data_IF_570042910304
#
_entry.id   IF_570042910304
#
_cell.length_a   1.000
_cell.length_b   1.000
_cell.length_c   1.000
_cell.angle_alpha   90.00
_cell.angle_beta   90.00
_cell.angle_gamma   90.00
#
_symmetry.space_group_name_H-M   'P 1'
#
loop_
_entity.id
_entity.type
_entity.pdbx_description
1 polymer ?
#
# COMPACT_ATOMS: atom_id res chain seq x y z
N UNK A 1 2.14 -9.32 12.19
CA UNK A 1 2.87 -8.91 11.06
C UNK A 1 2.91 -7.46 10.83
N UNK A 2 3.82 -6.79 10.24
CA UNK A 2 4.72 -5.61 10.30
C UNK A 2 3.43 -5.21 9.50
N UNK A 3 3.27 -5.48 8.37
CA UNK A 3 2.60 -5.09 6.97
C UNK A 3 1.08 -4.82 7.33
N UNK A 4 0.29 -5.57 8.24
CA UNK A 4 -0.89 -5.28 8.32
C UNK A 4 -0.82 -4.34 9.34
N UNK A 5 0.11 -4.35 10.51
CA UNK A 5 0.20 -3.18 11.32
C UNK A 5 0.45 -1.90 10.55
N UNK A 6 1.01 -1.17 9.88
CA UNK A 6 1.50 -0.47 9.60
C UNK A 6 0.17 0.26 8.45
N UNK A 7 -0.64 -0.62 7.87
CA UNK A 7 -1.45 -0.61 6.88
C UNK A 7 -2.93 -0.40 7.89
N UNK A 8 -3.17 -0.88 8.81
CA UNK A 8 -4.69 -0.87 9.50
C UNK A 8 -4.78 -0.15 10.50
N UNK A 9 -3.34 0.60 11.29
CA UNK A 9 -3.47 0.94 12.09
C UNK A 9 -4.06 2.72 12.12
N UNK A 10 -3.67 3.42 10.97
CA UNK A 10 -4.49 4.33 10.96
C UNK A 10 -5.96 4.20 10.95
N UNK A 11 -6.14 3.47 9.97
CA UNK A 11 -7.99 3.42 10.16
C UNK A 11 -8.36 2.75 11.46
N UNK A 12 -8.12 2.20 12.08
CA UNK A 12 -8.19 1.39 13.18
C UNK A 12 -8.30 2.67 14.30
N UNK A 13 -7.59 3.15 14.07
CA UNK A 13 -7.10 4.40 15.56
C UNK A 13 -7.39 5.95 15.15
N UNK A 14 -6.62 6.16 14.27
CA UNK A 14 -7.22 7.63 13.80
C UNK A 14 -8.35 8.53 13.25
N UNK A 15 -8.68 6.80 12.20
CA UNK A 15 -9.85 7.30 11.62
C UNK A 15 -11.27 7.66 12.67
N UNK A 16 -11.30 6.75 13.84
CA UNK A 16 -12.03 6.95 14.44
C UNK A 16 -11.54 7.87 16.21
N UNK A 17 -10.91 8.47 15.46
CA UNK A 17 -10.37 9.82 16.55
C UNK A 17 -9.58 9.52 18.13
N UNK A 18 -9.38 8.02 17.87
CA UNK A 18 -8.49 7.04 19.07
C UNK A 18 -6.77 7.12 18.95
N UNK A 19 -6.45 8.73 19.24
CA UNK A 19 -5.26 8.81 18.69
C UNK A 19 -4.16 8.73 19.50
N UNK A 20 -4.69 8.73 20.88
CA UNK A 20 -3.64 8.05 22.20
C UNK A 20 -3.42 6.54 21.41
N UNK A 21 -4.76 5.34 21.51
CA UNK A 21 -4.20 3.98 20.92
C UNK A 21 -2.81 4.20 19.77
N UNK A 22 -3.30 4.70 18.38
CA UNK A 22 -2.01 4.98 17.71
C UNK A 22 -0.85 5.39 17.90
N UNK A 23 -0.77 6.21 19.12
CA UNK A 23 0.37 6.85 19.35
C UNK A 23 1.62 5.44 20.37
N UNK A 24 0.54 4.87 21.07
CA UNK A 24 0.78 3.79 21.57
C UNK A 24 1.32 2.83 21.24
N UNK A 25 0.33 2.05 20.52
CA UNK A 25 1.02 1.20 19.12
C UNK A 25 2.44 1.30 18.65
N UNK A 26 2.18 2.54 18.15
CA UNK A 26 3.32 3.01 17.43
C UNK A 26 5.17 3.20 18.36
N UNK A 27 4.93 3.62 19.69
CA UNK A 27 5.71 3.53 20.54
C UNK A 27 5.99 1.90 20.32
N UNK A 28 5.33 0.94 20.41
CA UNK A 28 6.10 -0.58 20.57
C UNK A 28 6.24 -0.53 18.89
N UNK A 29 6.18 -0.38 17.63
CA UNK A 29 6.50 -0.29 16.44
C UNK A 29 7.99 0.61 16.73
N UNK A 30 7.80 1.48 16.90
CA UNK A 30 9.43 2.46 16.80
C UNK A 30 10.73 1.69 17.27
N UNK A 31 10.27 0.65 18.46
CA UNK A 31 11.18 -0.27 18.96
C UNK A 31 11.51 -1.35 18.48
N UNK A 32 10.90 -1.99 17.58
CA UNK A 32 10.73 -2.62 16.40
C UNK A 32 11.78 -1.95 15.50
N UNK A 33 11.42 -1.03 15.21
CA UNK A 33 11.84 -0.72 13.58
C UNK A 33 13.34 -0.21 14.06
N UNK A 34 13.58 0.24 15.58
CA UNK A 34 15.23 0.71 15.68
C UNK A 34 16.08 -0.40 15.77
N UNK A 35 15.33 -1.76 16.24
CA UNK A 35 16.37 -2.36 16.48
C UNK A 35 16.78 -3.44 15.08
N UNK A 36 15.78 -3.11 13.94
CA UNK A 36 16.00 -3.76 12.82
C UNK A 36 16.94 -2.44 12.11
N UNK A 37 16.81 -1.43 12.28
CA UNK A 37 17.50 -0.32 11.23
C UNK A 37 18.57 -0.05 12.06
N UNK A 38 18.83 -0.23 13.49
CA UNK A 38 20.20 0.33 14.32
C UNK A 38 20.02 -1.17 15.30
N UNK A 39 20.17 -2.39 15.17
CA UNK A 39 20.45 -3.41 15.44
C UNK A 39 20.50 -3.37 17.25
N UNK A 40 19.76 -2.49 17.64
CA UNK A 40 19.76 -1.82 18.91
C UNK A 40 18.78 -3.67 19.65
N UNK A 41 19.25 -4.20 20.63
CA UNK A 41 18.48 -5.35 21.37
C UNK A 41 17.24 -4.67 21.97
N UNK A 42 16.13 -5.22 21.48
CA UNK A 42 14.82 -5.15 21.51
C UNK A 42 14.23 -6.93 22.29
N UNK A 43 13.61 -6.76 23.10
CA UNK A 43 12.30 -8.23 22.96
C UNK A 43 11.30 -7.83 22.36
N UNK A 44 11.06 -7.08 22.21
CA UNK A 44 9.88 -6.65 20.98
C UNK A 44 10.40 -7.25 19.63
N UNK A 45 9.83 -7.89 18.99
CA UNK A 45 9.44 -8.25 17.74
C UNK A 45 8.31 -8.05 17.08
N UNK A 46 8.60 -7.71 15.75
CA UNK A 46 7.12 -7.40 14.91
C UNK A 46 7.83 -8.53 13.75
N UNK A 47 7.03 -9.42 13.43
CA UNK A 47 7.03 -10.25 12.06
C UNK A 47 7.37 -9.74 10.76
N UNK A 48 8.17 -9.90 9.81
CA UNK A 48 8.21 -9.75 8.64
C UNK A 48 9.10 -7.94 8.29
N UNK A 49 9.47 -7.27 9.51
CA UNK A 49 10.39 -6.31 9.48
C UNK A 49 11.47 -5.89 8.32
N UNK A 50 12.12 -6.96 7.47
CA UNK A 50 13.03 -7.44 6.85
C UNK A 50 12.55 -6.95 5.19
N UNK A 51 10.86 -7.45 5.14
CA UNK A 51 10.55 -6.96 3.58
C UNK A 51 10.83 -5.63 2.83
N UNK A 52 10.75 -6.00 1.93
CA UNK A 52 11.03 -4.50 1.31
C UNK A 52 10.03 -3.36 1.43
N UNK A 53 8.73 -3.98 1.85
CA UNK A 53 7.92 -2.55 1.67
C UNK A 53 7.75 -1.92 3.19
N UNK A 54 8.22 -2.92 4.11
CA UNK A 54 7.60 -2.74 5.72
C UNK A 54 7.76 -1.20 6.33
N UNK A 55 9.42 -0.45 5.48
CA UNK A 55 9.66 1.03 6.57
C UNK A 55 9.02 2.17 5.23
N UNK A 56 8.48 1.50 4.19
CA UNK A 56 8.17 2.44 3.43
C UNK A 56 6.57 2.36 3.89
N UNK A 57 5.57 1.01 4.33
CA UNK A 57 4.50 1.91 4.83
C UNK A 57 4.84 1.97 6.12
N UNK A 58 5.71 1.95 6.91
CA UNK A 58 5.51 2.64 8.44
C UNK A 58 6.46 4.46 7.90
N UNK A 59 6.69 5.20 7.08
CA UNK A 59 6.40 6.14 6.73
C UNK A 59 5.05 6.47 6.59
N UNK A 60 4.43 5.85 5.89
CA UNK A 60 3.34 5.97 5.43
C UNK A 60 2.39 6.17 6.27
N UNK A 61 2.26 5.25 7.22
CA UNK A 61 1.29 5.16 8.56
C UNK A 61 1.82 6.35 9.22
N UNK A 62 2.88 7.09 9.50
CA UNK A 62 3.23 7.90 9.75
C UNK A 62 2.84 9.11 9.43
N UNK A 63 2.93 9.08 8.34
CA UNK A 63 2.25 10.48 6.70
C UNK A 63 0.47 10.47 7.52
N UNK A 64 0.36 9.64 7.37
CA UNK A 64 -1.44 9.29 8.04
C UNK A 64 -1.73 10.03 9.19
N UNK A 65 -0.40 10.26 10.57
CA UNK A 65 -1.13 10.81 11.10
C UNK A 65 -0.44 12.27 10.95
N UNK A 66 0.42 12.37 10.59
CA UNK A 66 0.30 13.92 9.87
C UNK A 66 -0.83 14.82 9.74
N UNK A 67 -1.18 14.03 8.40
CA UNK A 67 -2.35 14.67 8.02
C UNK A 67 -3.71 14.62 8.68
N UNK A 68 -4.10 13.66 9.92
CA UNK A 68 -5.31 13.39 10.72
C UNK A 68 -5.00 14.48 11.90
N UNK A 69 -3.73 14.12 12.68
CA UNK A 69 -3.39 14.96 13.80
C UNK A 69 -2.78 16.33 13.84
N UNK A 70 -2.04 16.41 13.31
CA UNK A 70 -1.14 17.68 12.88
C UNK A 70 0.07 17.39 12.18
N UNK A 71 0.59 17.49 11.05
CA UNK A 71 2.60 17.89 11.02
C UNK A 71 3.80 18.73 11.81
N UNK A 72 2.88 19.07 12.96
CA UNK A 72 3.58 19.89 14.03
C UNK A 72 4.00 18.54 15.18
N UNK A 73 2.95 18.34 15.27
CA UNK A 73 2.83 16.82 16.37
C UNK A 73 3.40 15.97 15.92
N UNK A 74 3.46 15.32 14.27
CA UNK A 74 4.10 14.32 13.43
C UNK A 74 6.06 14.75 13.85
N UNK A 75 6.13 15.82 13.16
CA UNK A 75 7.82 16.16 13.11
C UNK A 75 7.95 16.19 14.59
N UNK A 76 7.62 16.03 15.66
CA UNK A 76 7.97 16.19 17.31
C UNK A 76 7.82 14.44 17.79
N UNK A 77 7.15 14.14 17.23
CA UNK A 77 6.84 12.51 17.78
C UNK A 77 7.88 12.12 16.85
N UNK A 78 7.80 12.14 15.62
CA UNK A 78 8.37 10.60 14.74
C UNK A 78 9.25 11.52 13.68
N UNK A 79 9.59 12.93 14.00
CA UNK A 79 10.93 13.55 12.41
C UNK A 79 11.61 12.33 12.46
N UNK A 80 12.65 12.24 14.03
CA UNK A 80 13.74 11.44 14.23
C UNK A 80 13.43 10.33 13.46
N UNK A 81 12.37 9.68 14.10
CA UNK A 81 12.57 8.22 13.26
C UNK A 81 11.65 8.28 12.36
N UNK A 82 11.46 9.13 11.54
CA UNK A 82 11.73 9.34 10.10
C UNK A 82 12.82 9.56 8.93
N UNK A 83 13.76 10.26 9.87
CA UNK A 83 15.25 10.73 9.04
C UNK A 83 16.09 9.73 9.35
N UNK A 84 15.71 8.93 10.77
CA UNK A 84 16.79 7.66 10.33
C UNK A 84 15.84 6.60 9.46
N UNK A 85 14.75 6.08 9.16
CA UNK A 85 14.50 4.99 8.12
C UNK A 85 14.87 5.77 6.87
N UNK A 86 14.79 7.26 6.32
CA UNK A 86 15.00 7.75 5.07
C UNK A 86 16.79 7.01 4.75
N UNK A 87 17.64 7.73 6.29
CA UNK A 87 18.84 7.81 5.97
C UNK A 87 19.66 6.15 5.99
N UNK A 88 18.66 5.36 6.68
CA UNK A 88 19.08 3.60 6.34
C UNK A 88 18.81 3.70 4.75
N UNK A 89 17.42 3.46 4.49
CA UNK A 89 17.46 3.11 2.59
C UNK A 89 18.21 3.89 1.93
N UNK A 90 18.48 5.29 1.99
CA UNK A 90 19.40 6.13 1.19
C UNK A 90 20.78 5.84 1.27
N UNK A 91 21.45 4.63 2.46
CA UNK A 91 22.63 4.68 2.50
C UNK A 91 22.72 2.82 2.22
N UNK A 92 21.44 2.10 1.46
CA UNK A 92 21.82 1.58 0.90
C UNK A 92 21.92 -0.30 1.85
N UNK A 93 21.00 0.35 3.45
CA UNK A 93 21.74 -0.82 4.21
C UNK A 93 20.71 -1.82 4.33
N UNK A 94 19.24 -1.59 3.17
CA UNK A 94 18.22 -2.78 3.71
C UNK A 94 18.81 -3.86 3.06
N UNK A 95 18.46 -4.94 3.89
CA UNK A 95 19.24 -6.45 3.43
C UNK A 95 18.65 -6.56 1.52
N UNK A 96 17.13 -6.16 1.86
CA UNK A 96 16.43 -6.81 0.54
C UNK A 96 15.78 -5.94 -0.25
N UNK A 97 16.47 -4.47 -0.33
CA UNK A 97 16.04 -3.18 -1.19
C UNK A 97 17.72 -2.84 -1.81
N UNK A 98 17.59 -2.31 -3.00
CA UNK A 98 19.13 -1.74 -3.39
C UNK A 98 18.33 -0.73 -4.04
N UNK A 99 19.42 0.94 -3.97
CA UNK A 99 19.22 1.94 -4.38
C UNK A 99 19.72 1.97 -5.52
N UNK A 100 19.27 1.76 -6.79
CA UNK A 100 20.11 2.31 -8.18
C UNK A 100 20.50 3.60 -8.44
N UNK A 101 20.84 3.56 -9.22
CA UNK A 101 21.56 4.81 -9.66
C UNK A 101 20.48 5.66 -10.34
N UNK A 102 19.40 5.10 -11.14
CA UNK A 102 18.03 5.88 -11.19
C UNK A 102 17.22 6.23 -10.32
N UNK A 103 17.74 6.34 -8.78
CA UNK A 103 16.87 6.63 -8.10
C UNK A 103 15.74 5.74 -7.79
N UNK A 104 15.46 4.62 -8.14
CA UNK A 104 14.52 3.54 -7.87
C UNK A 104 15.03 2.29 -7.06
N UNK A 105 14.21 1.71 -6.18
CA UNK A 105 14.44 0.40 -5.10
C UNK A 105 14.10 -0.78 -6.04
N UNK A 106 15.37 -1.56 -6.44
CA UNK A 106 15.55 -2.77 -6.72
C UNK A 106 15.31 -3.84 -5.58
N UNK A 107 14.61 -4.67 -5.14
CA UNK A 107 14.57 -5.84 -4.76
C UNK A 107 14.38 -7.50 -5.44
N UNK A 108 15.19 -8.30 -5.22
CA UNK A 108 15.10 -9.68 -5.77
C UNK A 108 13.77 -10.47 -5.07
N UNK A 109 13.17 -10.53 -5.49
CA UNK A 109 11.24 -11.63 -5.45
C UNK A 109 11.37 -13.21 -6.02
N UNK A 110 12.68 -13.51 -6.76
CA UNK A 110 12.17 -14.75 -7.25
C UNK A 110 11.78 -16.41 -6.60
N UNK A 111 12.66 -16.42 -5.19
CA UNK A 111 12.48 -17.48 -4.59
C UNK A 111 11.41 -16.87 -3.53
N UNK A 112 11.28 -15.56 -3.48
CA UNK A 112 10.64 -15.01 -2.20
C UNK A 112 9.35 -14.35 -1.92
N UNK A 113 8.61 -13.88 -1.45
CA UNK A 113 7.39 -13.34 -1.33
C UNK A 113 8.01 -11.77 -1.51
N UNK A 114 7.66 -10.77 -1.67
CA UNK A 114 8.97 -9.00 -1.51
C UNK A 114 7.86 -7.85 -0.56
N UNK A 115 6.47 -8.22 -1.02
CA UNK A 115 4.96 -7.28 -1.02
C UNK A 115 4.04 -8.03 -0.11
N UNK A 116 2.55 -7.30 -0.52
CA UNK A 116 1.47 -8.51 0.63
C UNK A 116 0.87 -9.17 -0.78
N UNK A 117 1.42 -9.59 -1.84
CA UNK A 117 1.11 -10.47 -3.17
C UNK A 117 2.27 -11.62 -2.09
N UNK A 118 1.68 -12.58 -0.92
CA UNK A 118 2.79 -13.24 -0.43
C UNK A 118 2.22 -14.50 -0.12
N UNK A 119 1.18 -15.25 -1.42
CA UNK A 119 1.28 -16.59 -1.38
C UNK A 119 2.36 -17.34 -1.65
N UNK A 120 2.76 -18.93 -1.67
CA UNK A 120 3.71 -19.58 -1.68
C UNK A 120 3.35 -20.69 -1.66
N UNK A 121 3.65 -21.58 -2.60
CA UNK A 121 3.20 -23.29 -2.97
C UNK A 121 4.96 -23.82 -2.54
N UNK A 122 5.32 -25.15 -1.97
CA UNK A 122 5.89 -25.44 -1.70
C UNK A 122 7.38 -24.81 -1.42
N UNK A 123 7.18 -23.63 -0.29
CA UNK A 123 7.91 -22.47 -0.04
C UNK A 123 8.50 -21.53 -1.56
N UNK A 124 7.61 -21.42 -2.44
CA UNK A 124 8.20 -20.93 -4.10
C UNK A 124 6.79 -19.80 -3.60
N UNK A 125 7.18 -18.33 -4.01
CA UNK A 125 5.71 -17.74 -4.35
C UNK A 125 5.40 -18.00 -5.73
N UNK A 126 4.22 -17.50 -5.60
CA UNK A 126 3.11 -17.81 -6.44
C UNK A 126 2.98 -16.88 -7.49
N UNK A 127 3.66 -16.03 -7.36
CA UNK A 127 3.49 -14.89 -8.27
C UNK A 127 5.13 -14.11 -7.72
N UNK A 128 6.26 -14.88 -8.31
CA UNK A 128 7.54 -14.23 -8.66
C UNK A 128 8.05 -13.09 -8.63
N UNK A 129 7.59 -11.91 -8.03
CA UNK A 129 8.01 -10.40 -8.42
C UNK A 129 9.36 -10.06 -7.99
N UNK A 130 10.26 -9.72 -9.17
CA UNK A 130 11.56 -9.15 -9.10
C UNK A 130 12.13 -8.15 -9.91
N UNK A 131 12.79 -6.94 -9.26
CA UNK A 131 13.77 -6.12 -10.08
C UNK A 131 12.73 -4.63 -9.27
N UNK A 132 12.31 -4.04 -10.29
CA UNK A 132 11.32 -2.35 -9.42
C UNK A 132 9.78 -2.92 -9.63
N UNK A 133 9.75 -2.87 -8.73
CA UNK A 133 8.03 -3.15 -7.53
C UNK A 133 7.09 -2.19 -8.14
N UNK A 134 6.07 -2.03 -8.83
CA UNK A 134 5.42 -0.72 -8.91
C UNK A 134 5.02 -0.05 -7.32
N UNK A 135 4.46 -0.58 -6.53
CA UNK A 135 3.77 0.27 -5.26
C UNK A 135 5.21 -0.07 -4.13
N UNK A 136 6.03 -0.51 -4.18
CA UNK A 136 7.59 0.02 -3.69
C UNK A 136 8.00 1.08 -4.01
N UNK A 137 7.93 1.27 -5.80
CA UNK A 137 8.95 2.61 -5.86
C UNK A 137 8.01 3.54 -5.75
N UNK A 138 6.12 3.41 -6.02
CA UNK A 138 5.49 4.55 -5.27
C UNK A 138 5.42 4.81 -3.91
N UNK A 139 5.50 3.60 -3.24
CA UNK A 139 5.64 4.22 -1.52
C UNK A 139 7.25 5.13 -1.33
N UNK A 140 7.96 4.36 -1.97
CA UNK A 140 9.31 5.19 -2.21
C UNK A 140 9.17 6.78 -2.39
N UNK A 141 8.60 6.60 -3.75
CA UNK A 141 8.76 8.10 -3.88
C UNK A 141 7.67 8.82 -2.99
N UNK A 142 6.92 8.58 -2.65
CA UNK A 142 5.89 8.74 -1.83
C UNK A 142 6.57 9.54 -0.24
N UNK A 143 7.62 8.61 0.27
CA UNK A 143 8.51 8.72 1.48
C UNK A 143 9.60 9.89 1.22
N UNK A 144 10.08 9.55 0.14
CA UNK A 144 11.32 10.72 -0.23
C UNK A 144 10.44 12.07 -0.12
N UNK A 145 9.07 12.70 -0.63
CA UNK A 145 8.45 13.92 -1.07
C UNK A 145 8.27 14.34 0.98
N UNK A 146 7.64 13.10 1.37
CA UNK A 146 6.87 13.47 2.84
C UNK A 146 8.04 13.81 3.45
N UNK A 147 9.32 12.97 3.80
CA UNK A 147 10.05 12.91 4.74
C UNK A 147 10.78 14.32 4.56
N UNK A 148 11.16 14.56 3.16
CA UNK A 148 11.78 15.87 2.69
C UNK A 148 11.21 16.38 3.24
N UNK A 149 10.17 17.14 2.95
CA UNK A 149 9.14 18.42 3.23
C UNK A 149 9.66 18.22 5.30
N UNK A 150 8.99 17.41 5.80
CA UNK A 150 9.04 17.16 7.16
C UNK A 150 10.45 17.84 7.47
N UNK A 151 11.56 17.20 6.87
CA UNK A 151 12.87 17.45 7.38
C UNK A 151 13.58 18.75 7.16
N UNK A 152 12.42 19.66 6.09
CA UNK A 152 13.01 21.06 5.72
C UNK A 152 11.96 22.24 6.93
N UNK A 153 11.16 21.32 7.40
CA UNK A 153 10.27 22.00 8.14
C UNK A 153 10.86 21.95 9.93
N UNK A 154 11.14 21.01 9.63
CA UNK A 154 12.55 20.83 11.13
C UNK A 154 13.79 21.76 11.03
N UNK A 155 14.11 22.20 9.89
CA UNK A 155 15.24 22.98 9.71
C UNK A 155 16.74 21.95 9.21
N UNK A 156 16.12 21.14 8.63
CA UNK A 156 17.49 20.09 8.50
C UNK A 156 17.25 20.04 6.51
N UNK A 157 18.04 21.37 6.50
CA UNK A 157 17.67 21.63 5.05
C UNK A 157 18.46 20.64 4.13
N UNK A 158 19.70 20.43 4.39
CA UNK A 158 20.65 18.93 3.77
C UNK A 158 19.92 18.11 3.34
N UNK A 159 19.09 17.16 4.85
CA UNK A 159 18.77 16.49 4.27
C UNK A 159 17.51 16.42 3.28
N UNK A 160 16.79 17.95 3.19
CA UNK A 160 15.43 18.02 2.52
C UNK A 160 16.27 18.07 0.98
N UNK A 161 16.94 19.04 1.20
CA UNK A 161 17.63 19.00 -0.53
C UNK A 161 17.78 17.70 -1.17
N UNK A 162 18.77 16.59 0.02
CA UNK A 162 18.88 15.59 -0.82
C UNK A 162 17.89 14.79 -0.68
N UNK A 163 17.19 14.24 -0.26
CA UNK A 163 15.69 13.46 -0.36
C UNK A 163 14.94 14.12 -1.64
N UNK A 164 14.97 15.52 -1.73
CA UNK A 164 14.20 16.50 -2.81
C UNK A 164 15.11 15.94 -4.19
N UNK A 165 16.46 16.00 -4.21
CA UNK A 165 16.56 15.68 -5.51
C UNK A 165 16.79 14.39 -5.87
N UNK A 166 16.84 13.49 -5.10
CA UNK A 166 16.78 11.81 -5.12
C UNK A 166 14.83 11.90 -5.19
N UNK A 167 13.82 12.32 -4.80
CA UNK A 167 12.76 12.17 -5.41
C UNK A 167 12.66 12.85 -6.79
N UNK A 168 13.19 13.85 -7.16
CA UNK A 168 12.98 13.99 -9.06
C UNK A 168 13.44 13.21 -9.86
N UNK A 169 14.64 12.60 -9.45
CA UNK A 169 15.49 11.73 -9.99
C UNK A 169 14.38 10.45 -10.00
N UNK A 170 14.14 9.75 -8.87
CA UNK A 170 12.86 8.92 -8.50
C UNK A 170 11.65 8.50 -9.54
N UNK A 171 11.02 10.15 -9.32
CA UNK A 171 9.80 10.43 -9.90
C UNK A 171 10.23 10.18 -11.57
N UNK A 172 11.14 10.63 -12.19
CA UNK A 172 11.55 10.41 -13.49
C UNK A 172 11.61 9.26 -14.11
N UNK A 173 12.16 8.87 -13.33
CA UNK A 173 12.59 6.81 -14.05
C UNK A 173 11.77 6.23 -13.50
N UNK A 174 10.63 6.36 -12.62
CA UNK A 174 8.87 6.07 -12.38
C UNK A 174 8.04 5.85 -13.41
N UNK A 175 7.83 6.86 -14.10
CA UNK A 175 7.60 7.35 -15.24
C UNK A 175 8.14 6.62 -16.36
N UNK A 176 9.20 6.71 -16.79
CA UNK A 176 10.03 6.00 -17.61
C UNK A 176 9.95 4.51 -17.93
N UNK A 177 9.93 3.48 -16.47
CA UNK A 177 9.97 2.41 -16.32
C UNK A 177 8.57 2.00 -16.16
N UNK A 178 7.62 2.79 -15.72
CA UNK A 178 6.37 1.75 -15.40
C UNK A 178 5.10 2.61 -16.33
N UNK A 179 5.31 3.17 -16.97
CA UNK A 179 4.10 4.37 -17.75
C UNK A 179 4.48 3.27 -18.76
N UNK A 180 3.04 2.21 -19.34
CA UNK A 180 3.05 2.08 -20.89
C UNK A 180 2.65 2.86 -21.83
N UNK A 181 2.52 2.51 -22.93
CA UNK A 181 2.32 3.06 -24.35
C UNK A 181 0.80 2.62 -24.09
N UNK A 182 -0.37 2.18 -22.86
CA UNK A 182 -1.50 1.85 -22.96
C UNK A 182 -1.92 3.10 -21.72
N UNK A 183 -1.59 3.63 -21.19
CA UNK A 183 -1.59 4.58 -20.06
C UNK A 183 -1.94 3.94 -18.91
N UNK A 184 -1.23 3.04 -18.38
CA UNK A 184 -1.35 2.59 -17.31
C UNK A 184 -0.01 1.85 -16.68
N UNK A 185 0.51 1.37 -15.49
CA UNK A 185 1.88 1.59 -15.05
C UNK A 185 1.92 -0.28 -14.90
N UNK A 186 3.12 -0.90 -15.18
CA UNK A 186 3.83 -2.24 -15.32
C UNK A 186 3.51 -2.58 -13.94
N UNK A 187 3.19 -3.89 -13.64
CA UNK A 187 3.66 -4.19 -12.37
C UNK A 187 4.79 -4.45 -11.73
N UNK A 188 5.74 -4.76 -12.36
CA UNK A 188 7.40 -5.13 -12.08
C UNK A 188 7.89 -5.07 -13.07
N UNK A 189 9.11 -4.52 -13.32
CA UNK A 189 10.15 -4.52 -14.34
C UNK A 189 11.66 -4.79 -14.13
N UNK A 190 11.92 -6.26 -14.89
CA UNK A 190 13.48 -6.87 -14.21
C UNK A 190 14.24 -6.41 -15.38
N UNK A 191 14.81 -5.59 -16.41
CA UNK A 191 16.10 -5.43 -17.11
C UNK A 191 15.11 -5.49 -18.60
N UNK A 192 14.27 -6.46 -19.26
CA UNK A 192 13.75 -6.56 -20.38
C UNK A 192 12.49 -7.35 -20.18
N UNK A 193 12.25 -7.93 -18.91
CA UNK A 193 11.36 -8.47 -18.62
C UNK A 193 10.24 -7.08 -17.77
N UNK A 194 8.79 -7.28 -18.63
CA UNK A 194 7.83 -6.35 -17.97
C UNK A 194 6.73 -7.18 -17.76
N UNK A 195 6.10 -7.12 -16.63
CA UNK A 195 5.10 -7.24 -16.34
C UNK A 195 3.54 -6.62 -16.72
N UNK A 196 2.96 -7.05 -17.66
CA UNK A 196 1.77 -6.12 -18.20
C UNK A 196 0.66 -6.69 -17.66
N UNK A 197 0.60 -7.79 -16.74
CA UNK A 197 -0.93 -8.16 -16.21
C UNK A 197 -1.42 -6.85 -15.62
N UNK A 198 -2.46 -6.45 -15.52
CA UNK A 198 -3.78 -5.63 -14.80
C UNK A 198 -3.37 -5.73 -13.50
N UNK A 199 -3.04 -5.68 -11.86
CA UNK A 199 -2.99 -5.43 -11.28
C UNK A 199 -2.95 -4.67 -10.03
N UNK A 200 -3.89 -4.62 -9.05
CA UNK A 200 -4.02 -3.15 -8.99
C UNK A 200 -3.38 -2.46 -8.20
N UNK A 201 -1.60 -2.90 -7.99
CA UNK A 201 -0.65 -2.22 -7.60
C UNK A 201 -0.63 -0.85 -7.43
N UNK A 202 -0.65 -0.83 -8.62
CA UNK A 202 -0.62 0.25 -9.46
C UNK A 202 -1.61 2.12 -8.66
N UNK A 203 -2.41 1.22 -8.32
CA UNK A 203 -3.98 2.81 -7.96
C UNK A 203 -2.70 3.17 -6.72
N UNK A 204 -1.89 3.00 -6.25
CA UNK A 204 -1.08 3.63 -4.58
C UNK A 204 -0.47 4.57 -5.65
N UNK A 205 0.07 4.72 -6.88
CA UNK A 205 0.42 6.02 -7.26
C UNK A 205 -0.24 6.86 -7.71
N UNK A 206 -1.67 6.42 -7.83
CA UNK A 206 -2.94 7.70 -7.57
C UNK A 206 -3.37 7.99 -6.90
N UNK A 207 -3.28 7.16 -5.54
CA UNK A 207 -3.70 7.25 -4.29
C UNK A 207 -3.10 8.38 -3.27
N UNK A 208 -1.88 7.73 -3.48
CA UNK A 208 -1.03 8.75 -2.28
C UNK A 208 -0.82 10.52 -2.82
N UNK A 209 -0.44 10.81 -1.65
CA UNK A 209 -0.44 12.68 -1.32
C UNK A 209 0.42 12.76 -2.64
N UNK A 210 1.87 11.95 -2.64
CA UNK A 210 2.60 12.42 -3.59
C UNK A 210 2.90 11.50 -4.88
N UNK A 211 2.90 11.78 -5.71
CA UNK A 211 2.63 11.05 -6.92
C UNK A 211 3.81 11.42 -8.00
N UNK A 212 4.15 10.75 -8.56
CA UNK A 212 5.16 10.80 -10.01
C UNK A 212 4.20 11.30 -11.16
N UNK A 213 2.71 10.57 -10.61
CA UNK A 213 2.33 11.05 -12.29
C UNK A 213 1.30 12.31 -12.80
N UNK A 214 1.49 12.83 -13.84
CA UNK A 214 0.61 13.89 -13.92
C UNK A 214 -1.22 13.47 -13.80
N UNK A 215 -1.88 14.89 -13.69
CA UNK A 215 -3.24 14.27 -13.73
C UNK A 215 -4.01 13.45 -14.86
N UNK A 216 -3.62 13.46 -15.94
CA UNK A 216 -3.54 13.01 -17.17
C UNK A 216 -3.35 11.28 -16.77
N UNK A 217 -1.92 10.80 -16.75
CA UNK A 217 -1.70 9.69 -16.32
C UNK A 217 -2.44 8.46 -14.88
N UNK A 218 -2.83 9.65 -13.84
CA UNK A 218 -3.47 9.33 -12.82
C UNK A 218 -4.46 9.12 -13.09
N UNK A 219 -5.47 9.45 -14.33
CA UNK A 219 -6.91 9.37 -14.76
C UNK A 219 -6.72 8.05 -14.95
N UNK A 220 -6.13 7.75 -16.29
CA UNK A 220 -5.25 6.55 -16.89
C UNK A 220 -5.20 5.13 -16.11
N UNK A 221 -4.38 5.32 -15.05
CA UNK A 221 -4.45 4.48 -14.46
C UNK A 221 -5.93 4.10 -13.18
N UNK A 222 -6.43 5.27 -13.41
CA UNK A 222 -7.89 5.20 -12.41
C UNK A 222 -8.78 4.00 -13.45
N UNK A 223 -8.97 4.60 -14.54
CA UNK A 223 -9.90 4.39 -15.53
C UNK A 223 -9.62 2.54 -15.63
N UNK A 224 -8.69 2.40 -16.01
CA UNK A 224 -8.24 0.52 -16.15
C UNK A 224 -8.37 -0.01 -14.97
N UNK A 225 -7.91 0.55 -13.84
CA UNK A 225 -8.06 -0.57 -12.47
C UNK A 225 -10.18 -0.34 -12.24
N UNK A 226 -10.69 0.76 -12.25
CA UNK A 226 -12.49 0.89 -12.26
C UNK A 226 -12.41 -0.26 -13.48
N UNK A 227 -12.26 -0.47 -14.58
CA UNK A 227 -12.44 -1.28 -15.79
C UNK A 227 -11.84 -2.97 -15.34
N UNK A 228 -11.19 -3.04 -14.98
CA UNK A 228 -10.53 -4.54 -15.11
C UNK A 228 -10.77 -5.03 -13.81
N UNK A 229 -10.44 -4.54 -12.28
CA UNK A 229 -10.44 -4.85 -11.43
C UNK A 229 -11.64 -4.41 -10.00
N UNK A 230 -12.11 -3.05 -10.74
CA UNK A 230 -13.63 -2.97 -9.40
C UNK A 230 -14.49 -4.43 -8.99
N UNK A 231 -14.59 -4.49 -8.56
CA UNK A 231 -16.30 -5.87 -8.45
C UNK A 231 -16.66 -5.01 -6.75
N UNK A 232 -18.07 -5.65 -6.11
CA UNK A 232 -18.60 -4.61 -5.65
C UNK A 232 -18.25 -4.95 -4.09
N UNK A 233 -17.31 -6.10 -4.24
CA UNK A 233 -16.50 -6.53 -2.60
C UNK A 233 -14.68 -6.47 -2.84
N UNK A 234 -14.23 -5.18 -3.36
CA UNK A 234 -12.97 -4.54 -3.57
C UNK A 234 -12.52 -5.21 -4.99
N UNK A 235 -10.93 -4.35 -4.73
CA UNK A 235 -10.48 -4.59 -6.04
C UNK A 235 -9.65 -6.25 -6.01
N UNK A 236 -10.28 -7.02 -7.36
CA UNK A 236 -9.31 -8.24 -8.17
C UNK A 236 -7.89 -8.08 -8.08
N UNK A 237 -7.37 -9.17 -7.46
CA UNK A 237 -5.80 -8.99 -7.69
C UNK A 237 -5.02 -9.19 -8.80
N UNK A 238 -6.06 -9.44 -10.03
CA UNK A 238 -5.61 -9.69 -11.58
C UNK A 238 -6.87 -9.43 -12.29
N UNK A 239 -6.61 -9.17 -13.22
CA UNK A 239 -7.57 -8.95 -14.17
C UNK A 239 -8.18 -9.87 -14.89
N UNK A 240 -9.22 -10.29 -15.08
CA UNK A 240 -10.06 -11.43 -15.86
C UNK A 240 -9.23 -11.93 -17.32
N UNK A 241 -8.58 -10.93 -18.02
CA UNK A 241 -7.94 -11.17 -19.31
C UNK A 241 -6.44 -11.33 -19.09
N UNK A 242 -6.26 -11.43 -18.00
CA UNK A 242 -4.76 -11.86 -17.67
C UNK A 242 -4.31 -13.25 -17.56
N UNK A 243 -3.60 -14.09 -18.44
CA UNK A 243 -3.52 -15.74 -18.13
C UNK A 243 -2.92 -15.64 -16.49
N UNK A 244 -3.56 -17.13 -16.56
CA UNK A 244 -3.55 -17.43 -14.83
C UNK A 244 -4.84 -17.06 -13.93
N UNK A 245 -5.07 -16.26 -14.50
CA UNK A 245 -6.81 -15.91 -14.06
C UNK A 245 -7.54 -16.57 -13.18
N UNK A 246 -7.32 -16.30 -11.62
CA UNK A 246 -7.93 -17.90 -10.65
C UNK A 246 -8.91 -16.92 -9.55
N UNK A 247 -10.47 -17.08 -9.94
CA UNK A 247 -10.66 -15.99 -9.19
C UNK A 247 -11.72 -16.37 -7.98
N UNK A 248 -11.65 -18.29 -8.11
CA UNK A 248 -12.29 -18.94 -6.77
C UNK A 248 -11.14 -19.19 -6.12
N UNK A 249 -11.40 -18.85 -4.69
CA UNK A 249 -10.70 -19.12 -3.13
C UNK A 249 -11.49 -20.18 -2.57
N UNK A 250 -11.00 -21.54 -3.09
CA UNK A 250 -11.73 -23.03 -2.85
C UNK A 250 -11.12 -23.94 -3.13
N UNK A 251 -11.63 -25.14 -2.49
CA UNK A 251 -10.95 -26.57 -2.23
C UNK A 251 -9.80 -26.79 -1.74
N UNK A 252 -8.68 -27.64 -1.60
CA UNK A 252 -7.66 -27.84 -1.01
C UNK A 252 -6.85 -26.79 -0.83
N UNK A 253 -6.19 -26.56 0.58
CA UNK A 253 -4.79 -25.52 0.69
C UNK A 253 -4.08 -25.21 -0.62
N UNK A 254 -3.55 -25.69 -1.31
CA UNK A 254 -2.41 -25.52 -2.42
C UNK A 254 -3.15 -24.88 -3.25
N UNK A 255 -4.61 -25.68 -3.37
CA UNK A 255 -5.47 -24.53 -4.50
C UNK A 255 -6.12 -23.05 -3.97
N UNK A 256 -6.07 -23.19 -3.18
CA UNK A 256 -6.46 -21.59 -2.44
C UNK A 256 -5.31 -20.99 -2.77
N UNK A 257 -4.04 -21.30 -2.37
CA UNK A 257 -2.74 -20.37 -2.22
C UNK A 257 -2.67 -19.73 -3.89
N UNK A 258 -2.88 -21.01 -4.68
CA UNK A 258 -2.69 -20.51 -5.82
C UNK A 258 -3.66 -19.57 -6.26
N UNK A 259 -5.10 -19.28 -5.86
CA UNK A 259 -5.96 -18.34 -6.28
C UNK A 259 -5.76 -17.03 -5.61
N UNK A 260 -4.88 -17.33 -4.20
CA UNK A 260 -5.71 -16.19 -2.87
C UNK A 260 -4.56 -14.61 -3.76
N UNK A 261 -3.70 -14.32 -4.82
CA UNK A 261 -3.26 -13.11 -5.42
C UNK A 261 -3.63 -13.13 -7.57
N UNK A 262 -4.47 -14.26 -7.51
CA UNK A 262 -4.63 -14.54 -9.31
C UNK A 262 -5.91 -14.34 -9.53
N UNK A 263 -6.59 -12.96 -8.56
CA UNK A 263 -7.91 -12.97 -9.31
C UNK A 263 -9.46 -12.78 -8.24
N UNK A 264 -9.22 -13.24 -7.12
CA UNK A 264 -9.73 -12.97 -5.93
C UNK A 264 -9.63 -11.22 -5.55
N UNK A 265 -11.12 -10.45 -5.21
CA UNK A 265 -11.24 -9.72 -4.74
C UNK A 265 -10.73 -9.43 -3.36
N UNK A 266 -10.06 -7.90 -3.03
CA UNK A 266 -9.59 -7.48 -1.61
C UNK A 266 -9.94 -6.78 -1.58
N UNK A 267 -10.85 -6.26 -0.48
CA UNK A 267 -11.66 -4.94 0.24
C UNK A 267 -10.76 -3.66 0.43
N UNK A 268 -9.83 -4.07 1.47
CA UNK A 268 -8.62 -3.14 1.60
C UNK A 268 -7.89 -2.38 0.60
N UNK A 269 -7.98 -2.87 -0.89
CA UNK A 269 -7.39 -2.06 -1.74
C UNK A 269 -8.40 -0.53 -2.15
N UNK A 270 -10.01 -1.38 -2.14
CA UNK A 270 -11.36 -0.60 -1.98
C UNK A 270 -10.51 1.14 -1.45
N UNK A 271 -10.27 0.55 -0.20
CA UNK A 271 -9.67 2.30 0.17
C UNK A 271 -8.88 2.91 -0.25
N UNK A 272 -7.33 2.77 -0.90
CA UNK A 272 -7.16 3.66 -1.69
C UNK A 272 -7.63 3.89 -3.26
N UNK A 273 -8.48 2.88 -3.34
CA UNK A 273 -8.90 2.97 -4.92
C UNK A 273 -9.53 4.06 -4.66
N UNK A 274 -10.89 4.54 -3.34
CA UNK A 274 -11.98 5.60 -3.31
C UNK A 274 -10.90 6.55 -2.92
N UNK A 275 -10.03 6.86 -2.51
CA UNK A 275 -8.94 7.89 -1.66
C UNK A 275 -8.48 8.53 -3.75
N UNK A 276 -8.11 7.22 -4.44
CA UNK A 276 -7.52 7.73 -5.73
C UNK A 276 -8.94 8.62 -6.42
N UNK A 277 -10.20 8.11 -6.41
CA UNK A 277 -11.22 8.28 -7.17
C UNK A 277 -11.75 9.76 -6.24
N UNK A 278 -11.09 10.07 -5.52
CA UNK A 278 -11.69 11.11 -4.42
C UNK A 278 -10.92 12.23 -5.02
N UNK A 279 -9.42 11.60 -5.29
CA UNK A 279 -8.34 12.86 -5.64
C UNK A 279 -9.01 13.25 -7.26
N UNK A 280 -9.63 12.47 -7.68
CA UNK A 280 -9.83 12.76 -9.39
C UNK A 280 -11.47 13.34 -9.48
N UNK A 281 -12.13 12.59 -8.83
CA UNK A 281 -13.73 13.15 -8.75
C UNK A 281 -14.34 14.28 -8.05
N UNK A 282 -13.49 14.53 -6.87
CA UNK A 282 -13.63 15.24 -5.97
C UNK A 282 -14.84 14.84 -5.23
N UNK A 283 -16.30 16.02 -4.85
CA UNK A 283 -17.11 15.79 -4.28
C UNK A 283 -17.79 15.26 -5.62
N UNK A 284 -18.06 15.21 -6.63
CA UNK A 284 -18.62 14.38 -7.30
C UNK A 284 -18.73 12.65 -7.27
N UNK A 285 -17.63 12.39 -6.66
CA UNK A 285 -17.73 10.66 -6.53
C UNK A 285 -17.98 10.39 -5.41
N UNK A 286 -18.29 11.25 -4.24
CA UNK A 286 -19.13 10.86 -2.96
C UNK A 286 -20.08 10.13 -3.16
N UNK A 287 -21.10 10.37 -4.06
CA UNK A 287 -22.70 9.32 -3.96
C UNK A 287 -22.00 7.82 -4.69
N UNK A 288 -21.19 7.56 -5.54
CA UNK A 288 -20.76 6.65 -5.78
C UNK A 288 -19.82 5.71 -4.73
N UNK A 289 -19.74 6.05 -4.19
CA UNK A 289 -18.43 5.60 -2.68
C UNK A 289 -19.65 5.27 -1.62
N UNK A 290 -20.60 5.97 -1.55
CA UNK A 290 -21.89 6.03 -0.40
C UNK A 290 -22.23 4.60 -0.56
N UNK A 291 -22.84 4.69 -2.24
CA UNK A 291 -23.73 3.43 -2.48
C UNK A 291 -22.65 2.40 -2.25
N UNK A 292 -21.29 2.48 -2.78
CA UNK A 292 -20.41 1.20 -2.70
C UNK A 292 -20.63 0.75 -1.25
N UNK A 293 -19.92 1.21 -0.29
CA UNK A 293 -19.93 1.18 0.91
C UNK A 293 -21.63 0.73 1.56
N UNK A 294 -22.45 0.50 1.55
CA UNK A 294 -23.90 0.11 1.59
C UNK A 294 -23.70 -1.76 1.35
N UNK A 295 -23.12 -1.99 0.40
CA UNK A 295 -22.65 -3.61 -0.06
C UNK A 295 -22.13 -4.30 0.87
N UNK A 296 -21.28 -3.59 1.96
CA UNK A 296 -20.74 -4.13 3.13
C UNK A 296 -21.64 -4.45 3.95
N UNK A 297 -22.81 -4.07 4.22
CA UNK A 297 -23.80 -3.93 5.09
C UNK A 297 -24.20 -5.24 5.63
N UNK A 298 -24.57 -5.93 4.39
CA UNK A 298 -25.13 -7.64 4.47
C UNK A 298 -24.12 -7.70 4.74
N UNK A 299 -22.93 -8.15 4.53
CA UNK A 299 -21.22 -8.87 4.30
C UNK A 299 -21.65 -8.90 5.87
N UNK A 300 -21.42 -7.98 6.99
CA UNK A 300 -21.55 -7.80 8.11
C UNK A 300 -22.46 -8.32 9.10
N UNK A 301 -23.43 -9.12 8.28
CA UNK A 301 -24.47 -9.86 8.95
C UNK A 301 -24.41 -11.53 8.33
N UNK A 302 -23.55 -12.00 7.51
CA UNK A 302 -23.41 -13.14 6.48
C UNK A 302 -22.79 -13.46 7.30
N UNK A 303 -20.91 -13.59 6.75
CA UNK A 303 -20.13 -13.98 7.20
C UNK A 303 -19.46 -14.34 8.15
N UNK A 304 -19.44 -12.94 8.53
CA UNK A 304 -18.89 -12.99 10.39
C UNK A 304 -19.55 -11.32 10.63
N UNK A 305 -20.06 -11.36 11.82
CA UNK A 305 -20.89 -10.53 12.60
C UNK A 305 -20.26 -9.32 13.13
N UNK A 306 -20.59 -8.36 12.51
CA UNK A 306 -20.11 -6.66 12.72
C UNK A 306 -18.44 -6.90 11.91
N UNK A 307 -18.21 -7.65 10.83
CA UNK A 307 -16.62 -7.73 10.68
C UNK A 307 -17.07 -7.64 9.00
N UNK A 308 -15.38 -7.76 8.48
CA UNK A 308 -15.61 -8.34 6.81
C UNK A 308 -14.94 -9.43 6.34
N UNK A 309 -14.79 -10.42 6.05
CA UNK A 309 -14.16 -11.40 5.28
C UNK A 309 -12.72 -10.95 4.36
N UNK A 310 -11.69 -11.52 4.60
CA UNK A 310 -10.43 -11.05 4.52
C UNK A 310 -10.16 -10.85 2.49
N UNK A 311 -10.91 -11.74 2.26
CA UNK A 311 -11.06 -11.47 0.54
C UNK A 311 -12.69 -12.23 0.18
N UNK A 312 -12.87 -12.07 -1.27
CA UNK A 312 -13.89 -12.36 -1.97
C UNK A 312 -13.53 -13.53 -2.95
N UNK A 313 -14.08 -13.91 -3.82
CA UNK A 313 -14.32 -14.73 -4.67
C UNK A 313 -14.27 -13.66 -6.17
N UNK A 314 -13.57 -13.35 -6.93
CA UNK A 314 -13.45 -12.63 -8.08
C UNK A 314 -14.59 -12.17 -9.24
N UNK A 315 -15.43 -13.34 -9.23
CA UNK A 315 -16.42 -13.60 -9.78
C UNK A 315 -17.83 -14.05 -9.09
N UNK A 316 -18.91 -13.19 -9.33
CA UNK A 316 -20.13 -13.59 -8.70
C UNK A 316 -20.22 -14.70 -8.44
N UNK A 317 -20.81 -15.02 -7.23
CA UNK A 317 -21.80 -13.94 -6.57
C UNK A 317 -20.79 -13.26 -5.43
N UNK A 318 -19.24 -12.92 -5.52
CA UNK A 318 -18.77 -12.49 -4.30
C UNK A 318 -18.82 -13.02 -3.64
N UNK A 319 -18.33 -14.47 -3.15
CA UNK A 319 -18.80 -14.52 -2.08
C UNK A 319 -17.56 -14.45 -1.23
N UNK A 320 -17.50 -14.27 0.26
CA UNK A 320 -16.75 -14.05 1.17
C UNK A 320 -15.86 -15.39 1.35
N UNK A 321 -14.49 -15.19 1.65
CA UNK A 321 -13.58 -16.12 2.15
C UNK A 321 -12.52 -15.48 3.01
N UNK A 322 -11.38 -16.90 3.03
CA UNK A 322 -10.42 -16.44 4.12
C UNK A 322 -10.38 -16.41 5.49
N UNK A 323 -9.85 -15.57 6.29
CA UNK A 323 -10.55 -15.24 7.68
C UNK A 323 -11.92 -14.55 7.83
N UNK A 324 -12.48 -14.75 9.01
CA UNK A 324 -13.92 -14.12 8.79
C UNK A 324 -13.39 -12.59 9.19
N UNK A 325 -12.59 -12.35 10.13
CA UNK A 325 -12.04 -11.01 10.37
C UNK A 325 -11.03 -10.07 9.87
N UNK A 326 -10.67 -9.56 9.07
CA UNK A 326 -9.30 -8.97 8.91
C UNK A 326 -9.39 -7.38 8.65
N UNK A 327 -8.06 -7.08 9.79
CA UNK A 327 -7.66 -5.92 9.84
C UNK A 327 -7.90 -4.90 8.78
N UNK A 328 -6.83 -5.05 7.91
CA UNK A 328 -6.71 -4.10 7.22
C UNK A 328 -8.04 -3.79 6.51
N UNK A 329 -8.79 -4.59 6.16
CA UNK A 329 -10.30 -4.79 5.66
C UNK A 329 -11.30 -3.58 6.43
N UNK A 330 -11.35 -4.04 7.88
CA UNK A 330 -12.08 -2.91 8.74
C UNK A 330 -11.65 -1.56 8.59
N UNK A 331 -9.75 -1.51 8.37
CA UNK A 331 -9.06 0.13 8.66
C UNK A 331 -9.31 0.38 7.62
N UNK A 332 -9.71 0.11 6.52
CA UNK A 332 -9.42 0.64 4.75
C UNK A 332 -10.96 1.26 4.74
N UNK A 333 -12.52 0.34 5.47
CA UNK A 333 -13.42 0.76 4.99
C UNK A 333 -13.64 2.20 6.23
N UNK A 334 -13.38 1.99 7.56
CA UNK A 334 -13.17 3.44 8.26
C UNK A 334 -12.51 4.41 8.14
N UNK A 335 -11.04 4.35 7.15
CA UNK A 335 -10.57 5.22 6.68
C UNK A 335 -11.18 5.91 5.80
N UNK A 336 -12.57 5.04 4.46
CA UNK A 336 -12.89 6.24 3.71
C UNK A 336 -14.15 6.59 4.40
N UNK A 337 -14.39 6.02 5.66
CA UNK A 337 -16.09 6.79 6.22
C UNK A 337 -15.42 8.06 6.83
N UNK A 338 -13.99 8.07 7.30
CA UNK A 338 -13.51 9.29 7.53
C UNK A 338 -13.04 10.67 6.50
N UNK A 339 -12.50 9.69 5.41
CA UNK A 339 -12.44 10.88 4.25
C UNK A 339 -13.40 11.25 3.42
N UNK A 340 -14.56 10.54 3.41
CA UNK A 340 -15.67 11.10 3.19
C UNK A 340 -16.59 12.04 4.01
N UNK A 341 -15.91 12.06 5.55
CA UNK A 341 -16.93 12.88 6.33
C UNK A 341 -16.03 14.53 5.90
N UNK A 342 -14.92 14.11 5.87
CA UNK A 342 -14.25 15.95 5.30
C UNK A 342 -14.77 16.58 4.31
N UNK A 343 -15.85 15.83 3.37
CA UNK A 343 -16.20 16.25 1.97
C UNK A 343 -17.10 16.71 2.00
N UNK A 344 -17.97 16.39 3.21
CA UNK A 344 -19.47 16.41 3.74
C UNK A 344 -19.51 18.00 4.64
N UNK A 345 -18.55 18.72 5.01
CA UNK A 345 -18.71 19.84 5.62
C UNK A 345 -17.80 21.07 4.96
#
# INVERSE_FOLDING_TARGET
RARDLFISLPGLTLAIDEVSKFEMVMETARKAIYNFIRNEPSQIKIYEMEHPDILLWAVWCIQQYAKMVSREACRGKYGVLLEDIMRFLCQDKHPNLILHDNGLLYTYGTNRAVTWMNSTVNGHPVIPRTGYIVEINTLWYNALRFAGELSGEAGNNALAESLGALAEKSGKSFVNVFLNEYGYLLDYVDGNMMEWSVRPNMIFAVAFDYSPLNSSQKKGVLDIVTKELLTPKGLRSLSPKSGGYNPNYVGPQIQRDYAYHQGTAWPWLAGFYFEAYLRIYKMSGIGFIERYLIGYEDEMSSHCIGSISELFDGNPPFKGRGAISFAMNVAEILRILYLLSKYNY
#
